data_IF_976985098816
#
_entry.id   IF_976985098816
#
_cell.length_a   1.000
_cell.length_b   1.000
_cell.length_c   1.000
_cell.angle_alpha   90.00
_cell.angle_beta   90.00
_cell.angle_gamma   90.00
#
_symmetry.space_group_name_H-M   'P 1'
#
loop_
_entity.id
_entity.type
_entity.pdbx_description
1 polymer ?
#
# COMPACT_ATOMS: atom_id res chain seq x y z
N UNK A 1 -3.48 -15.89 -38.19
CA UNK A 1 -2.72 -15.75 -39.94
C UNK A 1 -2.41 -14.63 -39.34
N UNK A 2 -0.66 -14.53 -39.68
CA UNK A 2 0.33 -12.86 -39.14
C UNK A 2 0.75 -12.32 -40.51
N UNK A 3 0.35 -12.55 -41.28
CA UNK A 3 0.72 -11.78 -42.88
C UNK A 3 -0.06 -10.17 -42.50
N UNK A 4 1.16 -9.24 -43.09
CA UNK A 4 0.47 -7.58 -42.88
C UNK A 4 -0.55 -7.01 -41.94
N UNK A 5 0.22 -7.44 -40.62
CA UNK A 5 -0.65 -7.06 -39.30
C UNK A 5 -0.42 -5.29 -39.35
N UNK A 6 0.54 -4.86 -40.11
CA UNK A 6 0.55 -3.05 -39.78
C UNK A 6 -0.76 -2.73 -40.56
N UNK A 7 -1.12 -3.17 -41.47
CA UNK A 7 -2.00 -3.07 -43.00
C UNK A 7 -3.85 -3.48 -42.32
N UNK A 8 -3.49 -4.60 -41.73
CA UNK A 8 -4.68 -5.40 -41.25
C UNK A 8 -5.30 -5.68 -39.79
N UNK A 9 -4.47 -4.64 -38.93
CA UNK A 9 -4.56 -4.47 -37.44
C UNK A 9 -3.89 -3.15 -37.15
N UNK A 10 -4.09 -1.97 -37.36
CA UNK A 10 -3.52 -0.98 -37.09
C UNK A 10 -2.91 -0.57 -36.20
N UNK A 11 -3.59 -0.63 -35.18
CA UNK A 11 -3.61 -0.27 -33.65
C UNK A 11 -2.58 -0.43 -32.75
N UNK A 12 -1.91 0.92 -32.56
CA UNK A 12 -0.52 1.17 -32.07
C UNK A 12 -0.69 0.96 -30.45
N UNK A 13 -1.51 1.42 -30.16
CA UNK A 13 -2.18 1.30 -28.43
C UNK A 13 -3.61 1.96 -28.15
N UNK A 14 -3.85 1.79 -26.52
CA UNK A 14 -5.82 2.61 -26.28
C UNK A 14 -5.59 3.33 -25.32
N UNK A 15 -6.15 4.09 -25.28
CA UNK A 15 -6.37 5.37 -24.07
C UNK A 15 -7.86 4.60 -23.25
N UNK A 16 -7.48 4.36 -22.24
CA UNK A 16 -8.09 3.77 -21.08
C UNK A 16 -7.73 4.29 -19.76
N UNK A 17 -8.81 4.48 -18.93
CA UNK A 17 -8.57 4.73 -17.79
C UNK A 17 -7.95 6.54 -17.37
N UNK A 18 -8.14 7.34 -18.81
CA UNK A 18 -7.32 8.05 -19.10
C UNK A 18 -5.76 7.81 -18.64
N UNK A 19 -5.31 6.87 -19.10
CA UNK A 19 -4.24 6.31 -19.19
C UNK A 19 -3.72 5.58 -20.86
N UNK A 20 -2.76 6.03 -21.17
CA UNK A 20 -2.14 5.90 -22.71
C UNK A 20 -1.23 4.08 -22.40
N UNK A 21 -1.93 2.92 -23.55
CA UNK A 21 -0.75 2.22 -23.27
C UNK A 21 -1.03 1.35 -24.50
N UNK A 22 0.71 0.94 -24.01
CA UNK A 22 1.18 0.68 -25.72
C UNK A 22 0.55 -0.85 -25.49
N UNK A 23 0.23 -1.20 -27.32
CA UNK A 23 -0.61 -2.81 -27.76
C UNK A 23 0.74 -3.04 -28.28
N UNK A 24 0.45 -4.60 -28.84
CA UNK A 24 1.30 -5.31 -30.14
C UNK A 24 0.50 -6.59 -30.16
N UNK A 25 -0.29 -5.88 -31.84
CA UNK A 25 -1.28 -7.08 -32.50
C UNK A 25 0.19 -8.26 -33.21
N UNK A 26 -0.37 -9.47 -32.87
CA UNK A 26 0.49 -10.84 -32.78
C UNK A 26 -0.17 -11.50 -33.94
N UNK A 27 -1.18 -11.65 -34.06
CA UNK A 27 -1.96 -12.45 -35.47
C UNK A 27 -3.01 -11.97 -35.33
N UNK A 28 -4.28 -12.26 -36.50
CA UNK A 28 -5.20 -12.13 -36.52
C UNK A 28 -6.42 -13.26 -37.43
N UNK A 29 -7.62 -13.12 -36.68
CA UNK A 29 -8.91 -14.35 -37.24
C UNK A 29 -9.45 -13.76 -37.87
N UNK A 30 -9.66 -14.33 -39.33
CA UNK A 30 -10.93 -14.17 -40.40
C UNK A 30 -12.33 -14.42 -39.84
N UNK A 31 -13.04 -13.85 -39.26
CA UNK A 31 -14.40 -14.43 -38.94
C UNK A 31 -15.76 -14.00 -39.96
N UNK A 32 -16.99 -14.43 -39.71
CA UNK A 32 -18.07 -14.21 -40.16
C UNK A 32 -18.16 -12.64 -40.24
N UNK A 33 -18.08 -12.20 -38.79
CA UNK A 33 -18.15 -10.73 -38.37
C UNK A 33 -16.78 -9.74 -38.65
N UNK A 34 -16.20 -10.05 -39.40
CA UNK A 34 -14.76 -9.34 -39.89
C UNK A 34 -13.62 -9.75 -39.56
N UNK A 35 -12.41 -9.01 -39.03
CA UNK A 35 -11.36 -9.47 -38.78
C UNK A 35 -11.04 -9.04 -37.17
N UNK A 36 -10.41 -10.02 -36.45
CA UNK A 36 -10.95 -10.25 -34.91
C UNK A 36 -8.98 -10.67 -34.64
N UNK A 37 -8.29 -9.28 -34.70
CA UNK A 37 -7.08 -9.21 -34.10
C UNK A 37 -6.79 -9.46 -32.66
N UNK A 38 -5.38 -10.16 -32.58
CA UNK A 38 -5.02 -10.84 -30.94
C UNK A 38 -4.00 -10.04 -30.58
N UNK A 39 -4.06 -9.52 -29.68
CA UNK A 39 -3.07 -8.42 -28.78
C UNK A 39 -2.46 -8.75 -27.64
N UNK A 40 -1.69 -8.36 -27.43
CA UNK A 40 -0.84 -8.36 -25.98
C UNK A 40 -0.60 -6.65 -25.56
N UNK A 41 -0.55 -6.69 -24.02
CA UNK A 41 0.88 -5.85 -23.61
C UNK A 41 1.38 -6.65 -23.07
N UNK A 42 2.57 -6.78 -22.94
CA UNK A 42 3.66 -7.26 -22.63
C UNK A 42 4.10 -7.04 -21.22
N UNK A 43 4.34 -5.72 -20.67
CA UNK A 43 4.33 -5.54 -19.36
C UNK A 43 3.65 -6.09 -18.68
N UNK A 44 2.47 -5.89 -18.85
CA UNK A 44 1.49 -6.17 -17.91
C UNK A 44 0.41 -7.23 -18.11
N UNK A 45 0.97 -8.38 -18.42
CA UNK A 45 0.05 -9.78 -18.80
C UNK A 45 -1.07 -9.87 -19.28
N UNK A 46 -1.49 -8.32 -20.13
CA UNK A 46 -2.82 -8.41 -20.91
C UNK A 46 -2.63 -8.83 -22.25
N UNK A 47 -3.81 -9.76 -22.40
CA UNK A 47 -4.17 -10.62 -23.24
C UNK A 47 -5.74 -10.10 -24.12
N UNK A 48 -6.10 -9.81 -25.50
CA UNK A 48 -7.15 -9.68 -25.54
C UNK A 48 -7.29 -9.81 -27.65
N UNK A 49 -8.20 -9.76 -27.82
CA UNK A 49 -8.74 -9.46 -28.97
C UNK A 49 -9.30 -8.18 -29.46
N UNK A 50 -9.73 -7.29 -30.54
CA UNK A 50 -10.43 -6.28 -31.29
C UNK A 50 -10.81 -6.60 -32.43
N UNK A 51 -11.99 -5.88 -32.79
CA UNK A 51 -12.59 -5.53 -33.71
C UNK A 51 -12.66 -4.25 -34.43
N UNK A 52 -12.36 -3.76 -35.59
CA UNK A 52 -12.50 -2.56 -35.92
C UNK A 52 -13.73 -2.78 -37.01
N UNK A 53 -14.48 -1.74 -36.89
CA UNK A 53 -15.82 -1.36 -37.81
C UNK A 53 -15.20 -1.23 -39.40
N UNK A 54 -15.99 -1.27 -40.54
CA UNK A 54 -15.32 -0.70 -41.67
C UNK A 54 -16.42 0.87 -41.98
N UNK A 55 -16.95 0.80 -40.92
CA UNK A 55 -18.13 2.31 -41.33
C UNK A 55 -17.44 3.36 -40.58
N UNK A 56 -17.25 4.64 -40.73
CA UNK A 56 -17.12 5.82 -39.99
C UNK A 56 -17.82 5.94 -39.11
N UNK A 57 -17.96 6.07 -37.77
CA UNK A 57 -18.96 6.44 -36.54
C UNK A 57 -18.68 8.03 -36.60
N UNK A 58 -19.42 8.75 -35.23
CA UNK A 58 -19.34 9.91 -34.81
C UNK A 58 -18.21 9.22 -33.32
N UNK A 59 -17.49 10.41 -33.65
CA UNK A 59 -16.03 10.13 -31.97
C UNK A 59 -16.81 9.79 -31.01
N UNK A 60 -16.02 8.70 -29.70
CA UNK A 60 -16.30 8.51 -28.61
C UNK A 60 -16.10 9.75 -27.48
N UNK A 61 -16.75 10.35 -26.92
CA UNK A 61 -16.43 11.24 -25.23
C UNK A 61 -15.05 11.66 -25.08
N UNK A 62 -14.50 10.64 -25.27
CA UNK A 62 -12.68 10.52 -24.74
C UNK A 62 -11.98 10.20 -26.02
N UNK A 63 -12.72 10.44 -27.61
CA UNK A 63 -11.61 10.35 -28.28
C UNK A 63 -11.48 11.92 -28.49
N UNK A 64 -10.11 12.50 -29.06
CA UNK A 64 -9.71 13.99 -29.10
C UNK A 64 -10.28 14.21 -30.45
N UNK A 65 -10.74 16.09 -29.88
CA UNK A 65 -11.45 16.42 -31.46
C UNK A 65 -10.76 16.40 -32.79
N UNK A 66 -9.54 16.35 -33.33
CA UNK A 66 -8.90 16.00 -34.43
C UNK A 66 -8.78 14.88 -35.03
N UNK A 67 -9.31 13.89 -34.55
CA UNK A 67 -9.59 12.06 -35.09
C UNK A 67 -11.57 12.59 -35.46
N UNK A 68 -11.79 13.39 -35.25
CA UNK A 68 -13.38 13.43 -35.81
C UNK A 68 -13.84 13.02 -36.84
N UNK A 69 -13.42 13.34 -37.82
CA UNK A 69 -13.50 12.86 -38.78
C UNK A 69 -13.16 11.60 -39.90
N UNK A 70 -12.14 10.59 -38.63
CA UNK A 70 -11.33 9.59 -38.88
C UNK A 70 -11.34 8.26 -37.84
N UNK A 71 -12.58 8.69 -37.12
CA UNK A 71 -13.16 7.70 -36.22
C UNK A 71 -13.80 6.09 -36.62
N UNK A 72 -13.61 5.04 -36.60
CA UNK A 72 -14.58 3.87 -36.46
C UNK A 72 -14.51 3.30 -35.08
N UNK A 73 -15.68 2.80 -35.13
CA UNK A 73 -15.89 1.85 -34.25
C UNK A 73 -14.95 1.03 -33.68
N UNK A 74 -14.96 0.86 -32.50
CA UNK A 74 -13.75 -0.41 -32.14
C UNK A 74 -14.83 -0.65 -30.89
N UNK A 75 -14.63 -2.32 -30.94
CA UNK A 75 -14.73 -3.07 -30.04
C UNK A 75 -14.01 -4.27 -28.97
N UNK A 76 -13.61 -4.42 -27.90
CA UNK A 76 -12.39 -5.32 -27.81
C UNK A 76 -12.90 -5.90 -26.75
N UNK A 77 -12.56 -7.15 -25.98
CA UNK A 77 -12.09 -7.55 -24.96
C UNK A 77 -10.90 -8.02 -24.56
N UNK A 78 -10.39 -7.52 -22.83
CA UNK A 78 -8.92 -8.35 -22.52
C UNK A 78 -9.74 -9.05 -21.45
N UNK A 79 -8.55 -9.69 -21.28
CA UNK A 79 -7.91 -10.61 -19.95
C UNK A 79 -6.69 -9.80 -19.37
N UNK A 80 -6.88 -9.60 -18.10
CA UNK A 80 -5.76 -9.09 -17.25
C UNK A 80 -5.28 -10.26 -16.06
N UNK A 81 -4.32 -11.03 -16.33
CA UNK A 81 -3.85 -12.23 -15.56
C UNK A 81 -2.95 -11.91 -14.28
N UNK A 82 -3.78 -12.34 -13.21
CA UNK A 82 -3.23 -11.93 -11.48
C UNK A 82 -2.55 -12.66 -11.56
N UNK A 83 -1.77 -12.66 -10.15
CA UNK A 83 -0.54 -13.76 -9.74
C UNK A 83 -1.86 -15.10 -8.87
N UNK A 84 -2.04 -15.70 -9.98
CA UNK A 84 -2.58 -17.01 -9.73
C UNK A 84 -3.21 -17.51 -10.73
N UNK A 85 -4.46 -18.16 -10.80
CA UNK A 85 -5.27 -18.85 -11.90
C UNK A 85 -6.14 -18.43 -12.82
N UNK A 86 -6.76 -16.75 -11.69
CA UNK A 86 -7.60 -16.24 -12.46
C UNK A 86 -7.18 -14.77 -13.27
N UNK A 87 -7.89 -14.57 -14.24
CA UNK A 87 -7.89 -13.18 -14.58
C UNK A 87 -9.13 -12.31 -14.39
N UNK A 88 -8.51 -11.27 -14.40
CA UNK A 88 -9.73 -10.15 -14.43
C UNK A 88 -10.20 -9.89 -16.42
N UNK A 89 -11.79 -9.76 -16.36
CA UNK A 89 -11.96 -9.81 -17.95
C UNK A 89 -12.57 -8.31 -18.21
N UNK A 90 -12.44 -7.42 -19.28
CA UNK A 90 -12.91 -6.70 -19.44
C UNK A 90 -13.90 -6.32 -20.89
N UNK A 91 -14.53 -5.78 -20.97
CA UNK A 91 -15.32 -5.75 -22.42
C UNK A 91 -15.16 -4.09 -22.77
N UNK A 92 -14.00 -3.14 -23.28
CA UNK A 92 -14.13 -2.07 -23.24
C UNK A 92 -14.78 -1.89 -25.02
N UNK A 93 -15.69 -0.64 -25.37
CA UNK A 93 -15.46 -0.42 -26.59
C UNK A 93 -15.80 1.41 -26.44
N UNK A 94 -15.51 1.69 -27.63
CA UNK A 94 -15.07 2.70 -27.97
C UNK A 94 -14.87 3.43 -29.54
N UNK A 95 -14.02 4.39 -30.00
CA UNK A 95 -13.34 4.54 -31.43
C UNK A 95 -12.03 4.34 -31.49
N UNK A 96 -11.68 4.00 -32.50
CA UNK A 96 -10.30 3.83 -33.42
C UNK A 96 -9.96 4.91 -33.95
N UNK A 97 -9.37 5.97 -33.78
CA UNK A 97 -8.99 7.22 -34.28
C UNK A 97 -7.29 6.25 -35.46
N UNK A 98 -7.35 6.34 -36.83
CA UNK A 98 -6.80 6.26 -38.10
C UNK A 98 -5.52 7.24 -38.34
N UNK A 99 -5.89 8.57 -37.68
CA UNK A 99 -4.98 9.74 -37.81
C UNK A 99 -3.72 9.41 -36.55
N UNK A 100 -3.91 8.68 -35.41
CA UNK A 100 -2.83 8.95 -34.56
C UNK A 100 -2.38 7.16 -33.77
N UNK A 101 -3.08 6.35 -34.56
CA UNK A 101 -3.46 4.65 -34.67
C UNK A 101 -4.02 4.66 -32.93
N UNK A 102 -4.84 5.39 -32.08
CA UNK A 102 -4.53 5.26 -31.06
C UNK A 102 -6.56 4.55 -31.21
N UNK A 103 -6.75 3.63 -30.27
CA UNK A 103 -7.95 3.26 -29.92
C UNK A 103 -8.69 4.03 -28.28
N UNK A 104 -9.90 5.04 -28.42
CA UNK A 104 -9.86 5.73 -27.49
C UNK A 104 -11.52 5.21 -26.65
N UNK A 105 -10.76 4.44 -26.09
CA UNK A 105 -12.06 3.33 -25.37
C UNK A 105 -12.48 3.56 -23.90
N UNK A 106 -13.39 3.09 -23.80
CA UNK A 106 -14.57 2.69 -22.49
C UNK A 106 -14.56 1.60 -21.89
N UNK A 107 -14.57 1.23 -20.72
CA UNK A 107 -15.42 0.08 -20.31
C UNK A 107 -16.60 0.15 -20.29
N UNK A 108 -17.39 -0.89 -20.44
CA UNK A 108 -18.31 -0.89 -21.06
C UNK A 108 -19.22 -2.57 -20.30
N UNK A 109 -18.75 -3.36 -20.07
CA UNK A 109 -18.59 -4.89 -19.31
C UNK A 109 -17.31 -5.74 -18.82
N UNK A 110 -17.73 -5.79 -17.29
CA UNK A 110 -16.21 -6.20 -16.68
C UNK A 110 -16.60 -7.53 -15.61
N UNK A 111 -15.73 -8.58 -15.88
CA UNK A 111 -16.25 -9.76 -14.88
C UNK A 111 -14.66 -10.39 -14.85
N UNK A 112 -14.67 -11.56 -13.91
CA UNK A 112 -13.34 -12.27 -13.48
C UNK A 112 -13.66 -13.87 -14.31
N UNK A 113 -12.36 -14.44 -14.57
CA UNK A 113 -12.76 -15.94 -15.28
C UNK A 113 -11.43 -16.73 -14.77
N UNK A 114 -11.56 -17.49 -14.24
CA UNK A 114 -10.60 -18.78 -14.06
C UNK A 114 -10.21 -19.04 -15.06
N UNK A 115 -9.32 -18.31 -15.85
CA UNK A 115 -8.85 -18.65 -17.06
C UNK A 115 -7.02 -17.85 -16.87
N UNK A 116 -5.94 -18.38 -17.31
CA UNK A 116 -4.49 -17.90 -17.22
C UNK A 116 -3.54 -19.08 -17.91
N UNK A 117 -2.60 -18.06 -18.95
CA UNK A 117 -1.16 -18.57 -19.31
C UNK A 117 -1.95 -19.15 -20.82
N UNK A 118 -1.32 -20.36 -21.55
CA UNK A 118 -1.60 -20.52 -22.97
C UNK A 118 -3.30 -20.28 -23.69
N UNK A 119 -4.28 -21.34 -22.42
CA UNK A 119 -5.49 -21.03 -23.36
C UNK A 119 -5.67 -19.56 -23.66
N UNK A 120 -5.47 -18.35 -23.07
CA UNK A 120 -6.08 -16.72 -23.37
C UNK A 120 -5.83 -16.79 -24.78
N UNK A 121 -4.48 -17.00 -25.33
CA UNK A 121 -3.91 -17.03 -26.51
C UNK A 121 -4.59 -17.30 -27.90
N UNK A 122 -5.86 -18.48 -27.25
CA UNK A 122 -6.58 -19.21 -28.26
C UNK A 122 -7.78 -18.64 -27.95
N UNK A 123 -8.35 -17.98 -26.58
CA UNK A 123 -9.96 -17.61 -26.48
C UNK A 123 -9.85 -16.82 -27.50
N UNK A 124 -11.42 -17.10 -28.28
CA UNK A 124 -12.02 -16.16 -29.46
C UNK A 124 -12.99 -15.42 -28.76
N UNK A 125 -12.90 -15.24 -27.49
CA UNK A 125 -14.41 -14.38 -26.58
C UNK A 125 -15.34 -15.54 -26.61
N UNK A 126 -16.44 -15.30 -26.21
CA UNK A 126 -18.25 -15.92 -25.53
C UNK A 126 -18.66 -14.72 -24.87
N UNK A 127 -19.98 -14.60 -25.59
CA UNK A 127 -21.43 -14.20 -24.81
C UNK A 127 -21.57 -14.90 -23.37
N UNK A 128 -21.18 -15.78 -23.10
CA UNK A 128 -21.74 -16.03 -21.92
C UNK A 128 -21.25 -15.72 -20.68
N UNK A 129 -22.39 -16.20 -19.85
CA UNK A 129 -21.37 -15.46 -18.52
C UNK A 129 -20.30 -16.19 -17.98
N UNK A 130 -19.09 -15.29 -17.49
CA UNK A 130 -18.13 -15.37 -17.37
C UNK A 130 -17.76 -15.12 -15.70
N UNK A 131 -16.85 -16.50 -14.72
CA UNK A 131 -17.15 -16.05 -13.50
C UNK A 131 -15.95 -16.72 -13.17
N UNK A 132 -15.43 -16.27 -11.86
CA UNK A 132 -13.99 -16.89 -11.51
C UNK A 132 -14.39 -17.31 -9.87
N UNK A 133 -14.24 -18.81 -9.66
CA UNK A 133 -14.55 -19.17 -8.52
C UNK A 133 -13.45 -18.47 -7.44
N UNK A 134 -11.92 -18.61 -8.13
CA UNK A 134 -11.30 -18.52 -7.44
C UNK A 134 -10.86 -16.83 -6.55
N UNK A 135 -11.25 -16.09 -7.97
CA UNK A 135 -11.15 -14.40 -7.20
C UNK A 135 -12.45 -14.25 -6.20
N UNK A 136 -13.74 -14.95 -6.24
CA UNK A 136 -14.91 -14.81 -5.11
C UNK A 136 -14.63 -15.29 -4.04
N UNK A 137 -13.65 -16.84 -4.04
CA UNK A 137 -13.36 -17.19 -2.49
C UNK A 137 -12.08 -15.96 -2.14
N UNK A 138 -10.70 -15.54 -2.81
CA UNK A 138 -9.86 -15.25 -2.56
C UNK A 138 -10.61 -14.01 -2.06
N UNK A 139 -11.40 -13.01 -2.71
CA UNK A 139 -12.11 -12.08 -2.19
C UNK A 139 -12.95 -11.95 -1.10
N UNK A 140 -13.77 -13.00 -0.58
CA UNK A 140 -14.53 -12.96 0.20
C UNK A 140 -13.96 -12.99 1.69
N UNK A 141 -12.50 -13.90 1.68
CA UNK A 141 -11.31 -14.45 2.51
C UNK A 141 -10.69 -12.84 3.03
N UNK A 142 -10.51 -11.81 2.19
CA UNK A 142 -10.27 -10.49 2.09
C UNK A 142 -10.68 -9.41 3.16
N UNK A 143 -11.98 -9.98 2.43
CA UNK A 143 -13.32 -8.70 2.85
C UNK A 143 -13.49 -8.91 4.28
N UNK A 144 -13.53 -10.72 4.33
CA UNK A 144 -13.96 -11.00 5.78
C UNK A 144 -12.76 -10.78 6.99
N UNK A 145 -11.95 -10.79 6.47
CA UNK A 145 -10.40 -10.41 7.29
C UNK A 145 -10.15 -9.17 7.58
N UNK A 146 -10.50 -7.79 6.62
CA UNK A 146 -10.72 -6.70 7.03
C UNK A 146 -12.36 -6.24 7.55
N UNK A 147 -13.19 -6.83 7.24
CA UNK A 147 -14.18 -6.85 8.30
C UNK A 147 -13.78 -7.21 10.22
N UNK A 148 -13.03 -8.58 9.90
CA UNK A 148 -12.85 -8.37 11.34
C UNK A 148 -11.63 -7.89 12.31
N UNK A 149 -10.70 -6.91 11.15
CA UNK A 149 -10.15 -6.24 11.72
C UNK A 149 -10.44 -4.82 12.04
N UNK A 150 -11.62 -4.58 11.35
CA UNK A 150 -12.03 -3.36 11.39
C UNK A 150 -12.86 -3.68 12.57
N UNK A 151 -13.77 -4.58 13.09
CA UNK A 151 -14.04 -4.52 14.16
C UNK A 151 -13.54 -4.98 15.53
N UNK A 152 -12.05 -5.58 15.20
CA UNK A 152 -11.13 -5.41 16.24
C UNK A 152 -10.95 -4.00 16.89
N UNK A 153 -10.36 -3.19 15.83
CA UNK A 153 -10.35 -2.02 16.04
C UNK A 153 -11.15 -0.87 16.54
N UNK A 154 -12.36 -0.81 16.31
CA UNK A 154 -13.55 -0.09 16.37
C UNK A 154 -13.41 -0.47 17.72
N UNK A 155 -13.52 -1.92 18.29
CA UNK A 155 -13.95 -2.39 20.09
C UNK A 155 -12.27 -1.36 20.59
N UNK A 156 -11.56 -1.49 20.20
CA UNK A 156 -10.25 -1.16 20.64
C UNK A 156 -10.18 0.58 20.91
N UNK A 157 -10.53 0.90 19.95
CA UNK A 157 -10.75 2.75 20.30
C UNK A 157 -11.90 3.18 21.39
N UNK A 158 -12.86 2.60 20.82
CA UNK A 158 -13.95 2.44 22.25
C UNK A 158 -13.93 2.49 23.42
N UNK A 159 -12.84 1.28 23.89
CA UNK A 159 -12.65 0.69 24.73
C UNK A 159 -11.43 2.11 25.72
N UNK A 160 -10.71 2.68 24.45
CA UNK A 160 -9.60 3.47 24.80
C UNK A 160 -10.23 4.92 25.27
N UNK A 161 -11.45 5.48 24.37
CA UNK A 161 -12.31 6.84 24.20
C UNK A 161 -12.77 7.00 25.84
N UNK A 162 -13.28 5.59 26.60
CA UNK A 162 -14.05 5.54 27.69
C UNK A 162 -13.15 5.45 28.42
N UNK A 163 -11.46 5.02 28.43
CA UNK A 163 -10.87 5.07 29.50
C UNK A 163 -10.51 6.84 29.31
N UNK A 164 -10.16 7.04 28.10
CA UNK A 164 -9.66 8.43 28.52
C UNK A 164 -11.06 9.50 28.68
N UNK A 165 -12.14 9.43 28.82
CA UNK A 165 -13.53 10.11 29.33
C UNK A 165 -13.59 9.37 31.14
N UNK A 166 -13.03 8.12 31.27
CA UNK A 166 -13.21 7.77 32.81
C UNK A 166 -11.76 8.39 33.61
N UNK A 167 -10.98 8.97 33.15
CA UNK A 167 -9.61 9.70 33.35
C UNK A 167 -9.35 11.45 33.49
N UNK A 168 -10.71 11.32 32.77
CA UNK A 168 -10.92 13.06 32.45
C UNK A 168 -10.13 13.23 31.36
N UNK A 169 -9.59 12.90 30.65
CA UNK A 169 -8.62 13.35 29.78
C UNK A 169 -9.39 13.37 28.27
N UNK A 170 -9.65 14.21 27.74
CA UNK A 170 -9.88 14.85 26.25
C UNK A 170 -8.78 14.44 25.36
N UNK A 171 -9.12 13.57 24.13
CA UNK A 171 -8.19 13.44 23.14
C UNK A 171 -8.49 14.23 21.73
N UNK A 172 -7.22 15.17 21.10
CA UNK A 172 -7.53 16.15 19.93
C UNK A 172 -7.74 15.45 19.27
N UNK A 173 -7.88 15.83 17.67
CA UNK A 173 -7.98 15.10 16.57
C UNK A 173 -7.08 14.32 16.28
N UNK A 174 -5.81 14.78 16.06
CA UNK A 174 -4.40 14.63 15.84
C UNK A 174 -4.11 13.21 16.47
N UNK A 175 -4.25 12.82 17.85
CA UNK A 175 -3.90 12.25 18.68
C UNK A 175 -4.75 11.06 18.35
N UNK A 176 -5.99 11.26 18.11
CA UNK A 176 -7.32 10.45 17.46
C UNK A 176 -6.41 9.47 16.57
N UNK A 177 -6.28 10.10 15.55
CA UNK A 177 -6.76 9.65 13.72
C UNK A 177 -5.31 8.82 14.14
N UNK A 178 -3.81 9.20 15.16
CA UNK A 178 -2.58 8.52 15.10
C UNK A 178 -3.16 6.89 15.56
N UNK A 179 -3.85 7.34 16.95
CA UNK A 179 -4.62 5.69 17.37
C UNK A 179 -5.35 4.89 16.87
N UNK A 180 -6.02 5.24 16.29
CA UNK A 180 -6.70 4.69 15.14
C UNK A 180 -5.93 4.36 13.93
N UNK A 181 -4.54 4.48 13.90
CA UNK A 181 -3.98 3.95 12.41
C UNK A 181 -3.20 3.12 13.08
N UNK A 182 -3.05 3.23 14.20
CA UNK A 182 -2.37 2.21 15.20
C UNK A 182 -2.87 0.89 15.24
N UNK A 183 -3.92 1.36 15.74
CA UNK A 183 -5.24 0.20 15.91
C UNK A 183 -5.32 -0.76 14.40
N UNK A 184 -5.66 0.07 13.33
CA UNK A 184 -5.92 -0.51 12.26
C UNK A 184 -4.65 -1.00 11.54
N UNK A 185 -3.64 -1.41 12.27
CA UNK A 185 -2.74 -2.37 11.83
C UNK A 185 -2.74 -3.89 11.54
N UNK A 186 -2.60 -4.14 10.22
CA UNK A 186 -2.82 -5.57 9.91
C UNK A 186 -2.52 -6.78 10.45
N UNK A 187 -1.30 -6.76 10.93
CA UNK A 187 -0.89 -7.32 11.51
C UNK A 187 -1.27 -7.72 13.13
N UNK A 188 -1.14 -8.45 14.22
CA UNK A 188 -1.23 -9.05 15.40
C UNK A 188 0.51 -8.68 15.96
N UNK A 189 0.31 -8.20 16.91
CA UNK A 189 1.26 -8.31 17.86
C UNK A 189 2.31 -10.28 18.19
N UNK A 190 3.60 -10.38 17.58
CA UNK A 190 4.02 -11.30 17.98
C UNK A 190 3.21 -12.24 16.22
N UNK A 191 3.04 -11.78 15.13
CA UNK A 191 2.37 -12.68 14.13
C UNK A 191 4.24 -12.65 13.84
N UNK A 192 4.18 -14.08 12.92
CA UNK A 192 5.09 -15.02 12.78
C UNK A 192 5.56 -14.34 10.83
N UNK A 193 6.95 -15.28 10.37
CA UNK A 193 6.96 -14.29 9.63
C UNK A 193 6.28 -15.04 7.87
N UNK A 194 5.59 -15.93 8.49
CA UNK A 194 4.62 -16.62 7.27
C UNK A 194 3.38 -15.90 7.61
N UNK A 195 2.75 -15.73 8.26
CA UNK A 195 1.49 -14.69 8.73
C UNK A 195 1.71 -13.54 7.80
N UNK A 196 2.82 -12.53 8.14
CA UNK A 196 3.28 -11.63 7.21
C UNK A 196 3.32 -11.54 5.85
N UNK A 197 3.91 -12.77 5.40
CA UNK A 197 3.71 -13.23 3.86
C UNK A 197 2.51 -13.42 3.40
N UNK A 198 1.99 -14.15 4.17
CA UNK A 198 0.10 -14.28 3.60
C UNK A 198 -0.31 -13.14 3.83
N UNK A 199 -0.44 -12.08 4.44
CA UNK A 199 -0.97 -10.90 4.10
C UNK A 199 -0.07 -10.23 3.16
N UNK A 200 0.73 -10.70 3.02
CA UNK A 200 1.34 -9.26 1.75
C UNK A 200 0.84 -10.28 0.44
N UNK A 201 0.65 -11.28 0.24
CA UNK A 201 -0.01 -12.27 -0.79
C UNK A 201 -1.56 -11.34 -1.02
N UNK A 202 -1.80 -11.24 -0.11
CA UNK A 202 -3.65 -10.97 -0.16
C UNK A 202 -3.95 -9.27 -0.50
N UNK A 203 -3.16 -8.70 0.00
CA UNK A 203 -2.22 -7.27 -0.20
C UNK A 203 -2.10 -6.74 -1.47
N UNK A 204 -1.40 -7.35 -2.32
CA UNK A 204 -0.57 -8.03 -3.92
C UNK A 204 -2.15 -7.99 -4.46
N UNK A 205 -2.75 -9.30 -4.02
CA UNK A 205 -4.27 -9.66 -4.90
C UNK A 205 -5.24 -7.98 -4.44
N UNK A 206 -5.63 -7.76 -3.83
CA UNK A 206 -6.12 -6.35 -3.13
C UNK A 206 -5.59 -5.29 -4.07
N UNK A 207 -4.17 -4.82 -4.66
CA UNK A 207 -3.42 -4.10 -4.96
C UNK A 207 -3.97 -4.14 -6.51
N UNK A 208 -4.26 -5.67 -7.33
CA UNK A 208 -4.44 -5.84 -8.98
C UNK A 208 -5.85 -5.68 -8.99
N UNK A 209 -6.52 -5.41 -7.72
CA UNK A 209 -8.45 -5.32 -7.92
C UNK A 209 -8.55 -3.63 -7.95
N UNK A 210 -7.87 -2.83 -7.53
CA UNK A 210 -7.73 -1.42 -6.84
C UNK A 210 -7.18 -0.99 -8.69
N UNK A 211 -6.11 -1.52 -8.97
CA UNK A 211 -5.53 -1.24 -10.80
C UNK A 211 -6.45 -1.66 -11.28
N UNK A 212 -7.41 -2.82 -11.64
CA UNK A 212 -8.79 -2.60 -12.43
C UNK A 212 -9.62 -2.22 -12.58
N UNK A 213 -9.97 -2.01 -11.28
CA UNK A 213 -11.45 -0.85 -10.76
C UNK A 213 -11.01 0.85 -11.22
N UNK A 214 -9.64 0.99 -11.40
CA UNK A 214 -8.89 2.13 -11.94
C UNK A 214 -9.02 2.65 -13.18
N UNK A 215 -8.75 1.35 -14.07
CA UNK A 215 -8.88 1.41 -15.65
C UNK A 215 -10.56 1.19 -15.81
N UNK A 216 -11.28 0.27 -15.18
CA UNK A 216 -12.90 0.53 -15.36
C UNK A 216 -13.55 2.12 -14.87
N UNK A 217 -13.10 2.30 -14.51
CA UNK A 217 -13.48 4.19 -14.19
C UNK A 217 -13.20 5.36 -14.93
N UNK A 218 -14.10 6.16 -15.05
CA UNK A 218 -13.27 7.68 -15.67
C UNK A 218 -13.38 8.62 -14.61
N UNK A 219 -12.95 9.71 -14.94
CA UNK A 219 -13.34 11.24 -14.45
C UNK A 219 -12.78 11.35 -12.77
N UNK A 220 -13.82 11.46 -12.02
CA UNK A 220 -13.61 11.66 -10.26
C UNK A 220 -13.99 10.18 -10.18
N UNK A 221 -14.13 9.48 -10.02
CA UNK A 221 -14.39 7.97 -9.70
C UNK A 221 -12.85 7.68 -10.05
N UNK A 222 -12.35 7.43 -10.68
CA UNK A 222 -10.99 7.09 -11.08
C UNK A 222 -9.82 7.58 -10.48
N UNK A 223 -9.70 8.83 -9.85
CA UNK A 223 -8.84 10.01 -9.10
C UNK A 223 -9.23 9.53 -6.89
N UNK A 224 -10.78 8.70 -7.18
CA UNK A 224 -10.71 7.99 -6.17
C UNK A 224 -9.71 6.86 -5.77
N UNK A 225 -10.19 5.97 -7.25
CA UNK A 225 -9.05 4.60 -6.92
C UNK A 225 -7.76 5.06 -7.00
N UNK A 226 -7.48 5.98 -7.47
CA UNK A 226 -5.70 6.60 -7.49
C UNK A 226 -5.26 6.41 -5.48
N UNK A 227 -6.21 6.91 -5.03
CA UNK A 227 -6.48 7.12 -3.46
C UNK A 227 -6.15 5.78 -2.94
N UNK A 228 -7.21 4.95 -3.14
CA UNK A 228 -7.30 4.24 -2.32
C UNK A 228 -5.90 2.87 -3.08
N UNK A 229 -5.32 3.23 -3.98
CA UNK A 229 -4.44 2.21 -4.38
C UNK A 229 -3.23 2.77 -3.60
N UNK A 230 -2.92 4.27 -3.52
CA UNK A 230 -1.78 5.04 -2.58
C UNK A 230 -1.81 4.20 -1.79
N UNK A 231 -3.02 3.89 -0.44
CA UNK A 231 -3.21 3.28 0.66
C UNK A 231 -2.83 1.72 0.70
N UNK A 232 -2.96 1.27 -0.14
CA UNK A 232 -2.83 -0.03 -0.14
C UNK A 232 -1.09 -0.76 -0.21
N UNK A 233 -0.83 0.54 -1.50
CA UNK A 233 0.59 0.43 -1.69
C UNK A 233 1.24 0.42 -0.44
N UNK A 234 0.87 1.68 0.67
CA UNK A 234 1.46 2.00 1.83
C UNK A 234 1.36 1.27 2.77
N UNK A 235 0.20 0.36 2.76
CA UNK A 235 0.18 -0.91 3.60
C UNK A 235 1.09 -1.87 3.39
N UNK A 236 1.39 -2.22 1.93
CA UNK A 236 2.07 -2.83 1.49
C UNK A 236 3.54 -2.34 2.07
N UNK A 237 4.32 -1.27 2.11
CA UNK A 237 5.09 -0.95 2.17
C UNK A 237 5.49 -1.29 3.95
N UNK A 238 4.23 -0.86 4.62
CA UNK A 238 4.37 -1.48 5.77
C UNK A 238 4.69 -2.96 6.22
N UNK A 239 4.20 -3.90 5.77
CA UNK A 239 3.87 -5.00 5.90
C UNK A 239 5.43 -5.71 5.60
N UNK A 240 5.77 -5.49 4.43
CA UNK A 240 7.41 -5.24 4.40
C UNK A 240 8.21 -5.08 4.42
N UNK A 241 8.05 -3.55 5.57
CA UNK A 241 9.22 -3.17 6.59
C UNK A 241 8.86 -3.93 7.67
N UNK A 242 7.67 -4.44 7.98
CA UNK A 242 7.42 -5.17 9.38
C UNK A 242 8.74 -6.30 9.25
N UNK A 243 8.42 -7.32 7.94
CA UNK A 243 8.97 -7.95 7.81
C UNK A 243 10.32 -8.54 7.94
N UNK A 244 11.36 -7.21 7.45
CA UNK A 244 12.49 -6.36 8.06
C UNK A 244 12.72 -6.47 9.03
N UNK A 245 12.07 -5.76 9.62
CA UNK A 245 12.35 -5.46 11.02
C UNK A 245 12.41 -7.06 11.96
N UNK A 246 11.30 -7.96 11.30
CA UNK A 246 11.18 -8.82 12.02
C UNK A 246 12.71 -9.64 11.75
N UNK A 247 13.40 -9.63 10.84
CA UNK A 247 14.31 -10.46 10.41
C UNK A 247 15.97 -10.07 11.30
N UNK A 248 15.81 -9.08 12.55
CA UNK A 248 16.45 -8.65 13.18
C UNK A 248 17.95 -7.98 12.12
N UNK A 249 17.91 -7.43 11.04
CA UNK A 249 19.18 -7.92 9.96
C UNK A 249 19.80 -6.42 10.30
N UNK A 250 18.79 -5.26 10.62
CA UNK A 250 18.85 -3.83 10.46
C UNK A 250 19.42 -3.59 12.04
N UNK A 251 20.64 -2.75 12.03
CA UNK A 251 20.72 -2.45 13.60
C UNK A 251 20.30 -0.82 13.95
N UNK A 252 19.90 -0.99 15.37
CA UNK A 252 18.57 0.25 15.81
C UNK A 252 18.93 1.58 15.78
N UNK A 253 20.01 1.74 15.09
CA UNK A 253 20.23 3.42 14.49
C UNK A 253 19.97 3.68 12.95
N UNK A 254 20.05 2.17 12.49
CA UNK A 254 19.52 2.32 10.86
C UNK A 254 18.30 1.96 10.90
N UNK A 255 17.69 1.07 12.30
CA UNK A 255 16.01 0.87 12.00
C UNK A 255 15.11 2.14 12.14
N UNK A 256 15.54 2.94 13.16
CA UNK A 256 14.84 4.43 13.65
C UNK A 256 15.31 5.39 12.70
N UNK A 257 16.48 5.42 11.90
CA UNK A 257 16.21 5.89 10.75
C UNK A 257 15.35 6.00 9.76
N UNK A 258 15.46 4.93 9.34
CA UNK A 258 14.42 4.40 8.29
C UNK A 258 12.89 4.72 8.62
N UNK A 259 12.74 4.53 9.72
CA UNK A 259 11.07 4.80 10.18
C UNK A 259 10.60 5.97 10.60
N UNK A 260 11.62 6.95 10.99
CA UNK A 260 11.38 8.08 10.98
C UNK A 260 11.97 9.06 10.02
N UNK A 261 12.48 8.60 8.65
CA UNK A 261 12.09 9.45 7.68
C UNK A 261 11.17 9.08 6.66
N UNK A 262 10.82 7.24 6.62
CA UNK A 262 9.90 7.06 5.58
C UNK A 262 8.31 6.56 6.35
N UNK A 263 8.69 5.66 7.44
CA UNK A 263 7.15 5.98 8.42
C UNK A 263 7.25 6.53 9.19
N UNK A 264 6.84 8.02 9.03
CA UNK A 264 5.78 8.74 10.24
C UNK A 264 4.70 9.26 9.48
N UNK A 265 3.74 9.44 10.49
CA UNK A 265 2.62 10.13 10.15
C UNK A 265 2.68 11.12 9.55
N UNK A 266 3.20 12.25 9.79
CA UNK A 266 2.97 13.62 9.12
C UNK A 266 3.14 13.63 7.59
N UNK A 267 4.30 12.51 6.86
CA UNK A 267 4.13 12.59 5.72
C UNK A 267 3.50 11.64 4.64
N UNK A 268 3.42 10.71 6.14
CA UNK A 268 2.34 9.16 5.16
C UNK A 268 1.74 9.81 4.04
N UNK A 269 0.83 10.59 4.53
CA UNK A 269 -0.60 10.46 3.84
C UNK A 269 -0.49 11.42 2.65
N UNK A 270 0.27 12.52 2.90
CA UNK A 270 0.68 13.32 1.66
C UNK A 270 1.31 12.58 0.62
N UNK A 271 2.58 12.16 0.55
CA UNK A 271 2.77 10.65 -0.19
C UNK A 271 1.93 9.93 -1.16
N UNK A 272 0.73 9.77 -0.78
CA UNK A 272 -0.55 9.05 -0.76
C UNK A 272 -0.95 10.12 -2.21
N UNK A 273 -1.52 11.26 -1.64
CA UNK A 273 -2.19 11.93 -2.46
C UNK A 273 -1.51 12.73 -3.25
N UNK A 274 -0.15 12.79 -2.99
CA UNK A 274 0.73 13.47 -4.26
C UNK A 274 0.99 12.07 -5.44
N UNK A 275 0.98 11.13 -5.20
CA UNK A 275 1.18 10.14 -5.44
C UNK A 275 -0.05 10.03 -6.34
N UNK A 276 -1.12 9.63 -5.96
CA UNK A 276 -2.33 9.55 -6.44
C UNK A 276 -2.65 10.50 -7.87
N UNK A 277 -2.40 11.77 -7.36
CA UNK A 277 -2.42 12.87 -8.01
C UNK A 277 -2.01 12.80 -9.88
N UNK A 278 -0.32 12.87 -9.77
CA UNK A 278 0.23 12.42 -10.74
C UNK A 278 0.57 11.51 -11.18
N UNK A 279 0.04 9.99 -10.54
CA UNK A 279 0.17 8.41 -11.09
C UNK A 279 -0.28 8.67 -12.31
N UNK A 280 -1.63 9.28 -13.30
CA UNK A 280 -1.95 8.84 -14.16
C UNK A 280 -0.80 8.95 -15.32
N UNK A 281 -0.49 10.48 -15.14
CA UNK A 281 1.01 11.47 -16.07
C UNK A 281 1.66 10.37 -16.54
N UNK A 282 2.42 9.66 -14.78
CA UNK A 282 3.51 9.07 -14.63
C UNK A 282 3.38 7.76 -16.15
N UNK A 283 1.89 7.21 -15.48
CA UNK A 283 1.89 6.10 -16.29
C UNK A 283 1.53 6.02 -18.00
N UNK A 284 0.96 6.95 -17.99
CA UNK A 284 1.16 7.73 -19.70
C UNK A 284 2.74 7.23 -20.22
N UNK A 285 3.40 8.14 -19.76
CA UNK A 285 4.78 8.33 -19.95
C UNK A 285 5.49 7.56 -19.98
N UNK A 286 5.44 6.91 -18.98
CA UNK A 286 6.42 5.40 -18.38
C UNK A 286 5.65 4.01 -19.86
N UNK A 287 4.69 3.80 -20.46
CA UNK A 287 3.51 3.27 -21.50
C UNK A 287 4.56 3.63 -22.54
N UNK A 288 4.25 5.36 -22.87
CA UNK A 288 4.78 6.05 -24.06
C UNK A 288 5.92 6.12 -24.13
N UNK A 289 7.28 5.40 -23.28
CA UNK A 289 8.83 5.55 -23.57
C UNK A 289 9.11 4.52 -24.22
N UNK A 290 10.08 4.66 -25.06
CA UNK A 290 10.53 3.85 -26.09
C UNK A 290 11.06 2.49 -25.60
N UNK A 291 11.59 3.17 -24.79
CA UNK A 291 12.07 1.83 -23.90
C UNK A 291 11.26 0.40 -23.64
N UNK A 292 9.74 1.06 -23.13
CA UNK A 292 8.69 0.07 -23.20
C UNK A 292 7.83 -0.42 -24.55
N UNK A 293 8.28 0.67 -25.37
CA UNK A 293 7.25 0.45 -26.51
C UNK A 293 8.31 -0.31 -27.57
N UNK A 294 9.36 -0.69 -27.54
CA UNK A 294 10.45 -1.34 -28.33
C UNK A 294 11.10 -2.58 -27.68
N UNK A 295 10.62 -2.92 -26.30
CA UNK A 295 11.04 -3.66 -25.49
C UNK A 295 10.67 -5.28 -26.62
N UNK A 296 9.50 -5.65 -27.04
CA UNK A 296 9.28 -6.91 -28.24
C UNK A 296 9.60 -7.54 -28.37
N UNK A 297 11.12 -7.66 -28.80
CA UNK A 297 11.83 -8.56 -29.12
C UNK A 297 12.65 -9.41 -27.75
N UNK A 298 12.42 -8.73 -26.64
CA UNK A 298 12.84 -9.20 -25.24
C UNK A 298 11.75 -10.04 -24.77
N UNK A 299 10.82 -9.30 -24.94
CA UNK A 299 9.38 -10.53 -24.38
C UNK A 299 9.03 -11.67 -25.42
N UNK A 300 9.44 -11.82 -26.59
CA UNK A 300 9.57 -12.98 -27.37
C UNK A 300 10.64 -13.47 -26.90
N UNK A 301 11.64 -13.19 -26.63
CA UNK A 301 12.78 -14.04 -26.31
C UNK A 301 12.64 -14.97 -24.91
N UNK A 302 11.74 -14.17 -24.00
CA UNK A 302 11.89 -14.59 -22.37
C UNK A 302 10.54 -14.92 -22.47
N UNK A 303 9.66 -15.02 -22.96
CA UNK A 303 7.52 -15.19 -22.90
C UNK A 303 7.15 -14.15 -22.12
N UNK A 304 5.55 -13.72 -22.58
CA UNK A 304 5.25 -12.53 -21.90
C UNK A 304 4.64 -12.95 -20.67
N UNK A 305 4.41 -14.21 -19.99
CA UNK A 305 4.64 -13.90 -18.53
C UNK A 305 5.69 -13.24 -17.79
N UNK A 306 7.38 -13.83 -18.34
CA UNK A 306 8.39 -13.32 -17.39
C UNK A 306 8.53 -11.85 -17.65
N UNK A 307 8.59 -11.17 -19.12
CA UNK A 307 8.07 -9.92 -19.04
C UNK A 307 7.23 -9.28 -18.37
N UNK A 308 6.00 -9.69 -18.45
CA UNK A 308 5.20 -8.68 -17.34
C UNK A 308 5.31 -8.99 -16.13
N UNK A 309 6.12 -9.67 -15.53
CA UNK A 309 6.57 -9.45 -14.34
C UNK A 309 7.24 -8.26 -13.66
N UNK A 310 9.05 -8.45 -15.11
CA UNK A 310 9.40 -6.89 -15.17
C UNK A 310 8.66 -5.59 -15.40
N UNK A 311 8.09 -5.85 -16.19
CA UNK A 311 7.17 -4.10 -16.41
C UNK A 311 6.30 -4.17 -14.90
N UNK A 312 5.56 -5.02 -14.68
CA UNK A 312 4.73 -4.83 -13.12
C UNK A 312 5.54 -4.49 -12.16
N UNK A 313 6.83 -4.84 -12.05
CA UNK A 313 8.04 -4.55 -11.31
C UNK A 313 8.41 -3.26 -11.24
N UNK A 314 8.82 -3.01 -12.43
CA UNK A 314 9.58 -1.46 -12.80
C UNK A 314 8.14 -0.37 -12.57
N UNK A 315 6.80 -0.50 -12.79
CA UNK A 315 6.24 0.41 -12.63
C UNK A 315 5.41 -0.05 -11.01
N UNK A 316 5.80 -0.83 -10.55
CA UNK A 316 5.25 -0.94 -8.55
C UNK A 316 6.45 -0.04 -8.05
N UNK A 317 7.81 -0.36 -8.67
CA UNK A 317 8.63 -0.02 -7.87
C UNK A 317 9.14 1.59 -8.01
N UNK A 318 8.37 1.78 -9.04
CA UNK A 318 8.69 3.49 -10.02
C UNK A 318 7.72 4.08 -8.95
N UNK A 319 6.59 3.79 -8.33
CA UNK A 319 5.61 4.11 -7.97
C UNK A 319 6.05 4.33 -6.59
N UNK A 320 6.46 3.37 -5.83
CA UNK A 320 6.67 3.33 -4.51
C UNK A 320 8.09 4.41 -4.30
N UNK A 321 8.99 4.50 -5.40
CA UNK A 321 10.21 4.90 -5.12
C UNK A 321 9.60 6.89 -5.14
N UNK A 322 8.35 7.13 -5.99
CA UNK A 322 8.09 8.15 -6.25
C UNK A 322 7.01 8.63 -4.61
N UNK A 323 6.45 7.60 -4.34
CA UNK A 323 5.80 8.18 -2.93
C UNK A 323 7.42 7.95 -2.05
N UNK A 324 7.87 7.52 -1.31
CA UNK A 324 8.86 7.37 -0.85
C UNK A 324 9.67 9.00 -1.14
N UNK A 325 9.70 8.99 -2.33
CA UNK A 325 10.52 10.72 -2.47
C UNK A 325 9.88 11.84 -1.81
N UNK A 326 8.65 11.92 -2.50
CA UNK A 326 8.04 12.71 -1.28
C UNK A 326 7.64 12.91 0.00
N UNK A 327 7.76 11.43 0.60
CA UNK A 327 7.41 11.25 1.83
C UNK A 327 8.99 12.06 2.44
N UNK A 328 9.97 11.48 2.03
CA UNK A 328 11.47 11.35 2.59
C UNK A 328 11.66 13.41 2.47
N UNK A 329 11.42 13.81 0.94
CA UNK A 329 11.30 15.41 1.31
C UNK A 329 10.67 16.16 2.21
N UNK A 330 9.20 15.78 2.49
CA UNK A 330 8.72 16.55 3.04
C UNK A 330 8.87 16.12 4.80
N UNK A 331 9.54 15.19 4.90
CA UNK A 331 9.72 14.78 6.17
C UNK A 331 10.89 15.46 6.75
N UNK A 332 11.70 15.43 6.00
CA UNK A 332 12.97 16.66 6.12
C UNK A 332 13.03 17.98 6.14
N UNK A 333 11.83 18.54 5.61
CA UNK A 333 11.37 19.86 5.58
C UNK A 333 10.71 20.06 6.85
N UNK A 334 9.84 19.02 7.16
CA UNK A 334 9.10 19.38 8.38
C UNK A 334 10.05 19.02 9.45
N UNK A 335 10.77 18.22 10.00
CA UNK A 335 12.16 17.92 10.87
C UNK A 335 13.22 19.30 11.07
N UNK A 336 13.70 19.83 10.09
CA UNK A 336 14.29 21.38 10.19
C UNK A 336 13.48 22.31 10.79
N UNK A 337 11.99 22.22 10.16
CA UNK A 337 10.88 23.83 10.54
C UNK A 337 10.93 23.49 11.83
N UNK A 338 10.40 22.23 12.67
CA UNK A 338 10.08 22.02 13.77
C UNK A 338 10.92 21.83 15.08
N UNK A 339 12.18 20.90 14.12
CA UNK A 339 13.01 20.87 15.82
C UNK A 339 13.96 21.50 15.55
N UNK A 340 14.15 22.36 14.10
CA UNK A 340 15.41 23.40 13.85
C UNK A 340 17.06 22.23 13.76
N UNK A 341 17.04 21.12 13.45
CA UNK A 341 17.79 19.90 14.08
C UNK A 341 17.94 18.36 13.19
N UNK A 342 18.63 18.13 12.45
CA UNK A 342 18.80 16.89 12.22
C UNK A 342 18.95 15.78 12.76
N UNK A 343 19.36 15.89 13.64
CA UNK A 343 19.92 15.09 15.04
C UNK A 343 18.35 14.30 15.29
N UNK A 344 17.45 14.58 14.99
CA UNK A 344 16.18 14.23 15.40
C UNK A 344 16.10 12.57 14.13
N UNK A 345 16.29 12.51 13.46
CA UNK A 345 16.85 11.09 12.51
C UNK A 345 18.14 10.30 12.79
N UNK A 346 18.67 10.67 13.71
CA UNK A 346 19.82 9.37 14.25
C UNK A 346 19.20 9.06 15.62
N UNK A 347 19.38 10.06 16.66
CA UNK A 347 19.20 10.37 18.05
C UNK A 347 18.54 9.00 18.39
N UNK A 348 19.65 7.99 19.92
CA UNK A 348 18.85 7.72 19.99
C UNK A 348 17.19 7.91 21.06
N UNK A 349 16.19 6.98 20.81
CA UNK A 349 15.18 7.18 22.15
C UNK A 349 14.80 5.91 22.37
N UNK A 350 14.88 5.83 24.00
CA UNK A 350 14.39 4.69 24.48
C UNK A 350 13.04 4.06 24.24
N UNK A 351 11.54 4.97 24.43
CA UNK A 351 10.17 4.75 23.94
C UNK A 351 10.66 4.03 22.76
N UNK A 352 11.31 4.83 21.31
CA UNK A 352 10.97 3.72 19.94
C UNK A 352 11.57 2.32 20.12
N UNK A 353 12.58 2.48 21.21
CA UNK A 353 13.23 0.52 21.10
C UNK A 353 12.25 -0.13 22.53
N UNK A 354 11.86 0.40 23.35
CA UNK A 354 10.74 -0.04 24.16
C UNK A 354 9.38 -0.44 22.96
N UNK A 355 9.50 0.15 22.31
CA UNK A 355 8.07 0.05 21.38
C UNK A 355 8.47 -1.06 20.39
N UNK A 356 9.71 -0.91 19.58
CA UNK A 356 10.18 -1.96 18.47
C UNK A 356 9.28 -2.21 17.55
N UNK A 357 9.15 -3.50 17.37
CA UNK A 357 7.86 -3.94 16.30
C UNK A 357 6.34 -3.75 16.82
N UNK A 358 5.98 -3.15 17.50
CA UNK A 358 5.09 -2.69 18.22
C UNK A 358 4.35 -1.80 17.97
N UNK A 359 5.18 -0.47 17.47
CA UNK A 359 5.04 0.54 17.11
C UNK A 359 5.05 0.36 15.50
N UNK A 360 3.80 1.18 14.73
CA UNK A 360 3.58 1.02 13.01
C UNK A 360 4.47 1.98 12.82
N UNK A 361 4.37 3.15 13.37
CA UNK A 361 4.83 4.31 12.35
C UNK A 361 5.54 5.12 13.95
N UNK A 362 6.54 6.58 13.45
CA UNK A 362 6.49 7.84 14.23
C UNK A 362 5.69 8.10 13.90
N UNK A 363 5.89 9.59 15.21
CA UNK A 363 4.98 10.26 15.33
C UNK A 363 6.16 11.93 15.35
N UNK A 364 6.76 12.04 14.45
CA UNK A 364 8.07 13.47 14.41
C UNK A 364 7.56 14.74 14.85
N UNK A 365 6.06 15.18 15.25
CA UNK A 365 5.85 16.15 15.74
C UNK A 365 5.37 16.06 17.31
N UNK A 366 5.56 14.93 17.53
CA UNK A 366 4.83 13.87 18.78
C UNK A 366 6.76 14.24 19.93
N UNK A 367 7.42 14.30 19.00
CA UNK A 367 9.04 14.57 19.92
C UNK A 367 8.97 16.23 20.64
N UNK A 368 9.93 15.87 21.58
CA UNK A 368 10.81 17.30 22.34
C UNK A 368 12.03 16.67 22.21
N UNK A 369 13.02 17.95 21.81
CA UNK A 369 14.16 17.77 21.52
C UNK A 369 15.09 18.62 22.42
N UNK A 370 15.54 18.49 23.77
CA UNK A 370 16.33 18.98 24.93
C UNK A 370 17.33 18.05 24.92
N UNK A 371 18.48 18.92 25.43
CA UNK A 371 19.73 18.64 26.15
C UNK A 371 20.38 17.57 24.64
N UNK A 372 20.43 17.71 24.02
CA UNK A 372 20.74 17.12 22.57
C UNK A 372 19.99 15.63 22.32
N UNK A 373 19.23 15.27 23.50
CA UNK A 373 17.96 14.04 23.62
C UNK A 373 16.81 14.40 22.96
N UNK A 374 16.31 13.07 22.76
CA UNK A 374 14.80 13.12 22.13
C UNK A 374 14.30 12.45 23.02
N UNK A 375 13.12 12.89 23.42
CA UNK A 375 11.65 12.32 24.24
C UNK A 375 10.86 12.03 23.59
N UNK A 376 9.67 12.06 23.68
CA UNK A 376 8.39 11.45 23.30
C UNK A 376 7.35 12.42 24.60
N UNK A 377 6.75 13.83 24.05
CA UNK A 377 5.72 14.54 24.51
C UNK A 377 4.48 13.56 25.59
N UNK A 378 4.02 13.85 26.53
CA UNK A 378 2.63 13.09 27.02
C UNK A 378 1.38 13.20 26.44
N UNK A 379 1.34 13.73 24.94
CA UNK A 379 -0.18 13.92 24.30
C UNK A 379 0.82 13.02 23.16
N UNK A 380 1.75 12.72 22.75
CA UNK A 380 2.15 11.33 22.00
C UNK A 380 2.23 10.09 22.28
N UNK A 381 2.58 9.77 23.27
CA UNK A 381 2.59 8.74 24.38
C UNK A 381 1.21 8.36 24.33
N UNK A 382 -0.05 8.99 24.70
CA UNK A 382 -1.11 9.32 24.70
C UNK A 382 -1.72 8.35 23.22
N UNK A 383 -1.11 9.37 22.24
CA UNK A 383 -1.81 9.23 20.80
C UNK A 383 -1.17 7.63 19.72
N UNK A 384 -0.09 7.01 21.24
CA UNK A 384 0.16 5.25 20.76
C UNK A 384 -0.86 4.73 21.84
N UNK A 385 -1.33 5.21 22.65
CA UNK A 385 -1.53 4.34 24.00
C UNK A 385 -0.85 4.09 25.21
N UNK A 386 0.06 4.58 25.15
CA UNK A 386 0.81 4.02 26.43
C UNK A 386 0.51 4.73 27.74
N UNK A 387 0.25 3.84 28.44
CA UNK A 387 -0.25 4.30 29.81
C UNK A 387 1.11 3.96 30.84
N UNK A 388 0.89 4.78 31.93
CA UNK A 388 1.59 4.03 32.94
C UNK A 388 1.11 3.05 34.37
N UNK A 389 1.84 2.37 34.07
CA UNK A 389 1.07 1.85 35.84
C UNK A 389 2.51 1.82 36.93
N UNK A 390 1.80 2.01 37.88
CA UNK A 390 2.52 1.95 39.34
C UNK A 390 1.84 0.40 39.65
N UNK A 391 3.49 -0.07 40.01
CA UNK A 391 3.67 -1.21 40.64
C UNK A 391 2.94 -1.19 42.32
N UNK A 392 2.81 -2.50 43.00
CA UNK A 392 2.96 -2.42 44.71
C UNK A 392 4.30 -1.69 45.29
N UNK A 393 5.42 -1.94 44.34
CA UNK A 393 6.70 -1.66 44.59
C UNK A 393 7.26 -0.16 44.55
N UNK A 394 5.82 0.45 44.08
CA UNK A 394 6.04 2.08 43.72
C UNK A 394 6.78 2.28 42.59
N UNK A 395 7.70 0.97 41.79
CA UNK A 395 7.99 0.75 40.55
C UNK A 395 6.66 1.57 39.39
N UNK A 396 7.29 2.45 38.48
CA UNK A 396 6.47 2.85 37.15
C UNK A 396 7.16 1.92 36.05
N UNK A 397 5.76 1.21 35.73
CA UNK A 397 6.18 0.74 34.25
C UNK A 397 5.23 1.42 33.08
N UNK A 398 5.80 1.43 31.50
CA UNK A 398 5.51 1.63 30.74
C UNK A 398 4.39 0.17 30.22
N UNK A 399 3.26 0.24 29.42
CA UNK A 399 1.72 -0.17 29.64
C UNK A 399 1.84 0.07 28.17
N UNK A 400 1.03 -1.15 27.17
CA UNK A 400 1.02 -1.03 25.94
C UNK A 400 -0.48 -1.96 26.07
N UNK A 401 -1.42 -1.56 25.28
CA UNK A 401 -2.35 -2.72 25.05
C UNK A 401 -1.75 -3.73 23.72
N UNK A 402 -1.92 -4.89 23.61
CA UNK A 402 -1.34 -6.01 22.68
C UNK A 402 -2.39 -6.02 21.75
N UNK A 403 -2.28 -5.88 20.59
CA UNK A 403 -2.85 -6.23 19.34
C UNK A 403 -2.92 -7.70 19.23
N UNK A 404 -3.96 -8.44 19.05
CA UNK A 404 -4.32 -9.53 18.79
C UNK A 404 -5.18 -10.15 17.69
N UNK A 405 -5.36 -10.97 16.97
CA UNK A 405 -4.95 -11.13 15.56
C UNK A 405 -6.95 -10.68 14.99
N UNK A 406 -7.55 -11.18 16.47
CA UNK A 406 -9.14 -11.13 16.16
C UNK A 406 -9.96 -10.85 16.96
N UNK A 407 -9.17 -11.26 18.58
CA UNK A 407 -10.07 -11.42 19.43
C UNK A 407 -9.30 -9.52 20.14
N UNK A 408 -10.58 -9.71 21.30
CA UNK A 408 -10.34 -7.91 22.02
C UNK A 408 -10.20 -8.41 23.36
N UNK A 409 -9.51 -9.17 24.12
CA UNK A 409 -9.50 -9.48 25.76
C UNK A 409 -10.00 -8.41 26.33
N UNK A 410 -9.99 -8.51 27.46
CA UNK A 410 -10.18 -7.18 28.59
C UNK A 410 -9.02 -7.46 29.27
N UNK A 411 -8.31 -8.66 29.37
CA UNK A 411 -7.00 -8.46 30.02
C UNK A 411 -6.30 -8.57 29.08
N UNK A 412 -5.44 -7.38 28.34
CA UNK A 412 -4.96 -7.09 27.38
C UNK A 412 -3.06 -6.11 27.28
N UNK A 413 -3.46 -5.34 28.59
CA UNK A 413 -2.79 -4.67 29.16
C UNK A 413 -1.21 -5.05 29.32
N UNK A 414 -0.15 -5.00 28.58
CA UNK A 414 1.07 -5.40 29.11
C UNK A 414 2.18 -4.12 28.96
N UNK A 415 3.06 -5.04 30.48
CA UNK A 415 4.15 -3.81 30.43
C UNK A 415 5.13 -4.84 29.75
N UNK A 416 5.71 -3.37 28.74
CA UNK A 416 6.53 -3.72 27.93
C UNK A 416 7.64 -3.03 28.48
N UNK A 417 8.21 -2.40 29.41
CA UNK A 417 9.55 -1.58 29.52
C UNK A 417 9.43 -0.96 31.27
N UNK A 418 10.24 -0.61 31.68
CA UNK A 418 10.16 -0.44 33.08
C UNK A 418 10.38 1.12 32.80
N UNK A 419 9.92 2.40 33.95
CA UNK A 419 10.57 3.91 33.91
C UNK A 419 11.40 4.23 34.77
N UNK A 420 12.29 5.12 34.63
CA UNK A 420 13.23 5.65 36.09
C UNK A 420 13.39 6.99 35.59
N UNK A 421 13.20 7.80 36.52
CA UNK A 421 12.70 9.09 35.72
C UNK A 421 12.26 9.39 34.18
N UNK A 422 12.65 10.11 33.37
CA UNK A 422 12.31 9.81 32.09
C UNK A 422 12.61 8.34 31.44
N UNK A 423 13.64 8.13 31.71
CA UNK A 423 14.34 6.83 30.85
C UNK A 423 13.42 5.50 30.79
N UNK A 424 13.06 4.76 29.41
CA UNK A 424 12.48 3.77 29.44
C UNK A 424 13.53 2.35 28.92
N UNK A 425 13.59 1.42 30.72
CA UNK A 425 14.37 0.25 30.01
C UNK A 425 13.40 -0.76 29.68
N UNK A 426 13.58 -0.89 28.00
CA UNK A 426 12.85 -2.80 27.85
C UNK A 426 12.86 -4.07 28.56
N UNK A 427 11.67 -4.33 28.77
CA UNK A 427 11.42 -5.34 29.73
C UNK A 427 10.22 -6.80 29.01
N UNK A 428 10.80 -7.62 29.69
CA UNK A 428 10.07 -8.93 29.25
C UNK A 428 8.38 -8.89 29.29
N UNK A 429 7.43 -8.77 28.08
CA UNK A 429 6.32 -8.87 28.40
C UNK A 429 5.72 -10.10 29.57
N UNK A 430 4.52 -8.93 30.68
CA UNK A 430 4.20 -9.17 31.49
C UNK A 430 2.57 -8.43 31.70
N UNK A 431 2.00 -9.44 31.88
CA UNK A 431 0.67 -9.26 32.22
C UNK A 431 0.26 -7.61 33.07
N UNK A 432 -0.27 -6.71 32.95
CA UNK A 432 -0.64 -5.23 33.75
C UNK A 432 -1.75 -5.80 34.85
N UNK A 433 -1.15 -5.79 35.90
CA UNK A 433 -1.64 -6.22 37.02
C UNK A 433 -2.29 -4.30 38.28
N UNK A 434 -1.52 -4.10 37.99
CA UNK A 434 -1.28 -2.53 38.64
C UNK A 434 -2.23 -1.04 38.23
N UNK A 435 -2.51 -0.69 38.76
CA UNK A 435 -3.47 0.89 38.34
C UNK A 435 -2.87 1.20 37.38
N UNK A 436 -3.87 1.82 36.36
CA UNK A 436 -3.05 2.06 35.15
C UNK A 436 -3.76 4.11 34.81
N UNK A 437 -2.54 4.71 34.51
CA UNK A 437 -2.63 5.82 34.49
C UNK A 437 -1.89 6.53 32.88
N UNK A 438 -2.11 7.76 32.75
CA UNK A 438 -1.90 8.42 31.52
C UNK A 438 -0.15 9.36 31.99
N UNK A 439 0.98 9.28 31.31
CA UNK A 439 2.01 10.12 31.38
C UNK A 439 1.64 11.19 31.63
N UNK A 440 2.45 11.84 32.75
CA UNK A 440 2.29 13.76 33.06
C UNK A 440 3.57 14.34 32.06
N UNK A 441 4.58 13.32 32.35
CA UNK A 441 5.86 13.55 31.91
C UNK A 441 6.54 13.12 30.38
N UNK A 442 7.64 13.71 30.24
CA UNK A 442 8.14 13.38 28.49
C UNK A 442 8.95 12.31 29.45
N UNK A 443 9.16 10.92 27.93
CA UNK A 443 10.04 9.86 28.31
C UNK A 443 10.81 9.81 27.19
N UNK A 444 11.97 9.23 27.09
CA UNK A 444 13.21 9.15 25.94
C UNK A 444 14.48 9.17 26.69
N UNK A 445 15.38 9.76 25.47
CA UNK A 445 16.95 9.92 25.95
C UNK A 445 17.48 8.78 26.04
N UNK A 446 18.85 8.51 26.08
CA UNK A 446 19.61 7.17 25.74
C UNK A 446 19.04 6.13 26.16
N UNK A 447 19.39 5.30 25.06
CA UNK A 447 19.57 3.95 25.62
C UNK A 447 20.76 3.14 26.34
N UNK A 448 21.79 3.58 26.40
CA UNK A 448 22.71 2.64 27.09
C UNK A 448 22.89 3.56 28.29
N UNK A 449 22.50 4.74 28.62
CA UNK A 449 22.09 5.47 29.99
C UNK A 449 21.09 4.63 31.10
N UNK A 450 20.02 3.72 30.31
CA UNK A 450 19.30 3.15 31.07
C UNK A 450 19.85 1.98 31.01
N UNK A 451 20.90 1.62 30.08
CA UNK A 451 21.35 0.11 30.40
C UNK A 451 22.07 0.21 31.75
N UNK A 452 23.46 1.75 32.11
CA UNK A 452 24.02 1.16 33.27
C UNK A 452 23.37 1.50 34.34
N UNK A 453 22.54 2.28 34.46
CA UNK A 453 21.97 3.04 36.22
C UNK A 453 21.62 1.27 36.58
N UNK A 454 21.33 0.27 36.28
CA UNK A 454 21.10 -0.76 36.80
C UNK A 454 22.06 -1.62 37.24
N UNK A 455 23.32 -1.40 36.65
CA UNK A 455 24.67 -1.62 37.33
C UNK A 455 24.95 -1.34 38.58
N UNK A 456 24.54 0.13 38.95
CA UNK A 456 24.74 1.19 39.93
C UNK A 456 23.59 0.77 41.12
N UNK A 457 22.30 0.67 40.74
CA UNK A 457 21.12 0.17 41.63
C UNK A 457 21.56 -1.12 42.12
N UNK A 458 22.09 -2.01 41.20
CA UNK A 458 22.29 -3.59 41.79
C UNK A 458 23.97 -3.69 42.53
N UNK A 459 24.51 -2.72 42.67
CA UNK A 459 25.85 -2.61 43.85
C UNK A 459 25.42 -1.99 44.85
N UNK A 460 24.34 -1.47 44.78
CA UNK A 460 24.23 -0.58 45.46
C UNK A 460 23.07 -1.34 46.87
N UNK A 461 22.64 -2.51 46.46
CA UNK A 461 21.49 -3.35 47.03
C UNK A 461 22.24 -5.00 47.24
N UNK A 462 23.86 -4.10 47.37
CA UNK A 462 24.90 -5.87 47.84
C UNK A 462 26.04 -5.36 48.79
N UNK A 463 24.95 -4.10 49.83
CA UNK A 463 25.67 -4.38 51.01
C UNK A 463 24.96 -4.40 52.17
#
# INVERSE_FOLDING_TARGET
>A
ETANLTELCPVEGYSLGQVWWNVQVTHYYNTRHGRLCHFVIPQYNIHGNHLIGSSKVEPYETTPSSCRDDSHPFEMYIYHGSLGYFSFYEEPIGTYCAEDRTAYIVSHGFGTYDINGPSLVEDTGSTSYRKSYWYATTGALWVVYRGLVLRRSFIICKRYARRCSNLGVSLRRKEAVVYVHEQLRLTAHGATKLHRVALLYLLIEGLMGDLFLLIANNGLLSKIQYVSLGYNLSGLLLVAFEIIESTNWLRERTRVFIKRLLFCYESSLLGEIVGAALQQSFLTRLNGSRALKKSNHVNLAVSHYVWSIVGHSIYVLSVIGFIMLIRSLWTIVYVWWKHRTWSVFTASCCVDTALGKRNKMTLLGGYHWYDGKLYYKPDALRSFGLLKMEGEDGSECLVLRKLHWFAVPRNDLFVIGTVSDDLVKPSNERLCTGIVRFWGQCLGGDVEEAGRRRGTLARSTSK
#
